data_IF_269315669714
#
_entry.id   IF_269315669714
#
_cell.length_a   1.000
_cell.length_b   1.000
_cell.length_c   1.000
_cell.angle_alpha   90.00
_cell.angle_beta   90.00
_cell.angle_gamma   90.00
#
_symmetry.space_group_name_H-M   'P 1'
#
loop_
_entity.id
_entity.type
_entity.pdbx_description
1 polymer ?
#
# COMPACT_ATOMS: atom_id res chain seq x y z
N UNK A 1 23.80 -1.19 -16.01
CA UNK A 1 22.46 -0.88 -16.86
C UNK A 1 22.33 0.55 -15.80
N UNK A 2 21.87 2.01 -15.72
CA UNK A 2 21.66 2.89 -15.55
C UNK A 2 19.69 2.69 -14.84
N UNK A 3 20.23 2.27 -13.34
CA UNK A 3 18.58 2.16 -12.22
C UNK A 3 18.64 3.56 -11.94
N UNK A 4 19.83 4.50 -12.40
CA UNK A 4 18.61 6.22 -11.75
C UNK A 4 18.32 6.62 -13.10
N UNK A 5 18.10 5.91 -14.42
CA UNK A 5 17.68 6.42 -15.41
C UNK A 5 16.02 5.61 -15.60
N UNK A 6 15.57 5.08 -15.03
CA UNK A 6 14.72 4.16 -14.78
C UNK A 6 13.12 5.01 -14.00
N UNK A 7 13.91 6.09 -13.36
CA UNK A 7 12.98 6.82 -12.95
C UNK A 7 12.53 7.96 -13.59
N UNK A 8 11.02 8.31 -13.81
CA UNK A 8 10.51 9.55 -14.30
C UNK A 8 9.94 10.42 -13.38
N UNK A 9 10.22 11.94 -13.64
CA UNK A 9 9.96 12.64 -12.57
C UNK A 9 8.09 13.11 -12.97
N UNK A 10 7.66 12.97 -11.81
CA UNK A 10 6.35 13.38 -12.02
C UNK A 10 5.76 14.01 -12.04
N UNK A 11 6.48 15.69 -12.03
CA UNK A 11 6.41 16.89 -12.50
C UNK A 11 7.05 17.34 -13.41
N UNK A 12 7.44 17.12 -14.63
CA UNK A 12 8.22 17.04 -16.13
C UNK A 12 7.49 18.56 -16.33
N UNK A 13 8.94 19.50 -16.42
CA UNK A 13 8.88 20.75 -17.08
C UNK A 13 7.83 20.28 -18.50
N UNK A 14 6.29 20.81 -18.25
CA UNK A 14 5.21 20.54 -18.78
C UNK A 14 5.24 20.09 -20.14
N UNK A 15 4.63 18.69 -20.69
CA UNK A 15 4.13 18.91 -22.19
C UNK A 15 2.63 18.25 -22.11
N UNK A 16 2.06 17.31 -20.97
CA UNK A 16 0.72 17.05 -21.42
C UNK A 16 0.05 17.20 -19.28
N UNK A 17 -1.21 17.62 -19.60
CA UNK A 17 -1.90 17.45 -18.33
C UNK A 17 -1.83 16.31 -17.51
N UNK A 18 -2.16 16.18 -16.38
CA UNK A 18 -2.00 14.76 -15.45
C UNK A 18 -2.93 14.33 -15.24
N UNK A 19 -4.39 14.91 -16.10
CA UNK A 19 -5.51 14.42 -16.55
C UNK A 19 -5.72 13.92 -17.54
N UNK A 20 -4.34 13.71 -18.29
CA UNK A 20 -4.48 12.98 -19.62
C UNK A 20 -3.88 11.27 -19.18
N UNK A 21 -3.47 11.21 -18.32
CA UNK A 21 -2.86 10.07 -17.28
C UNK A 21 -4.01 8.98 -16.98
N UNK A 22 -5.14 9.87 -16.56
CA UNK A 22 -6.16 9.38 -16.18
C UNK A 22 -7.49 8.86 -17.06
N UNK A 23 -7.67 9.40 -18.20
CA UNK A 23 -8.66 9.22 -19.21
C UNK A 23 -9.41 8.13 -19.54
N UNK A 24 -7.85 7.00 -19.68
CA UNK A 24 -9.02 5.33 -20.09
C UNK A 24 -8.02 4.24 -19.54
N UNK A 25 -8.49 3.11 -19.09
CA UNK A 25 -8.36 2.05 -18.40
C UNK A 25 -7.59 0.95 -20.11
N UNK A 26 -6.11 1.05 -19.97
CA UNK A 26 -5.40 0.49 -21.00
C UNK A 26 -6.80 -1.29 -20.66
N UNK A 27 -7.53 -1.57 -21.06
CA UNK A 27 -8.23 -3.15 -20.92
C UNK A 27 -6.96 -3.63 -22.64
N UNK A 28 -6.28 -4.45 -21.74
CA UNK A 28 -6.06 -5.95 -22.48
C UNK A 28 -6.68 -6.88 -23.00
N UNK A 29 -7.71 -7.30 -23.98
CA UNK A 29 -8.25 -8.64 -23.91
C UNK A 29 -7.67 -9.77 -23.43
N UNK A 30 -6.13 -9.82 -23.12
CA UNK A 30 -6.09 -11.29 -22.81
C UNK A 30 -5.89 -10.79 -20.62
N UNK A 31 -6.45 -10.07 -20.08
CA UNK A 31 -6.46 -9.71 -18.98
C UNK A 31 -7.73 -9.63 -18.34
N UNK A 32 -8.24 -10.70 -17.37
CA UNK A 32 -9.11 -10.46 -16.66
C UNK A 32 -9.13 -9.12 -15.46
N UNK A 33 -9.82 -8.14 -15.50
CA UNK A 33 -10.44 -7.29 -14.19
C UNK A 33 -11.13 -7.74 -13.11
N UNK A 34 -10.45 -7.10 -12.03
CA UNK A 34 -10.94 -7.55 -10.55
C UNK A 34 -11.31 -6.18 -9.99
N UNK A 35 -12.07 -6.50 -8.97
CA UNK A 35 -12.13 -5.54 -7.88
C UNK A 35 -13.02 -4.09 -8.46
N UNK A 36 -13.87 -4.54 -9.38
CA UNK A 36 -14.79 -2.80 -10.17
C UNK A 36 -15.59 -2.46 -9.05
N UNK A 37 -16.18 -3.40 -8.09
CA UNK A 37 -17.30 -2.74 -7.03
C UNK A 37 -16.62 -1.80 -5.93
N UNK A 38 -15.29 -2.35 -5.46
CA UNK A 38 -14.60 -1.88 -4.48
C UNK A 38 -13.87 -0.27 -4.68
N UNK A 39 -13.53 -0.58 -6.28
CA UNK A 39 -12.88 0.70 -7.40
C UNK A 39 -13.65 2.07 -7.64
N UNK A 40 -15.18 1.28 -7.57
CA UNK A 40 -15.53 1.81 -7.98
C UNK A 40 -16.60 2.79 -6.62
N UNK A 41 -16.27 2.50 -5.42
CA UNK A 41 -16.53 2.72 -4.35
C UNK A 41 -15.48 3.63 -3.77
N UNK A 42 -14.08 3.15 -3.87
CA UNK A 42 -12.76 4.37 -3.47
C UNK A 42 -12.99 5.46 -4.51
N UNK A 43 -13.04 5.09 -5.81
CA UNK A 43 -13.58 6.68 -6.70
C UNK A 43 -14.64 7.46 -6.43
N UNK A 44 -15.29 7.19 -5.77
CA UNK A 44 -16.57 8.20 -4.86
C UNK A 44 -15.40 9.31 -4.42
N UNK A 45 -14.68 9.38 -4.11
CA UNK A 45 -13.69 10.46 -3.25
C UNK A 45 -13.33 10.99 -4.17
N UNK A 46 -13.09 11.86 -4.57
CA UNK A 46 -12.26 12.88 -5.71
C UNK A 46 -10.81 12.72 -5.68
N UNK A 47 -10.00 12.44 -6.51
CA UNK A 47 -8.70 12.59 -6.66
C UNK A 47 -8.18 13.52 -6.91
N UNK A 48 -7.32 14.42 -6.09
CA UNK A 48 -6.98 15.41 -6.75
C UNK A 48 -5.36 15.07 -6.38
N UNK A 49 -4.38 15.47 -7.68
CA UNK A 49 -3.28 15.60 -7.59
C UNK A 49 -2.62 16.96 -7.26
N UNK A 50 -1.53 16.80 -6.50
CA UNK A 50 -0.51 17.70 -6.34
C UNK A 50 -0.25 18.67 -7.91
N UNK A 51 -0.30 19.92 -7.41
CA UNK A 51 -0.14 20.66 -8.74
C UNK A 51 1.23 21.22 -8.71
N UNK A 52 2.03 20.60 -7.95
CA UNK A 52 4.04 20.73 -8.24
C UNK A 52 4.31 20.46 -6.93
N UNK A 53 5.97 20.06 -6.85
CA UNK A 53 6.99 19.26 -6.10
C UNK A 53 6.28 20.26 -4.36
N UNK A 54 6.50 21.25 -5.00
CA UNK A 54 5.78 21.84 -3.38
C UNK A 54 4.90 21.84 -2.91
N UNK A 55 3.45 21.79 -3.70
CA UNK A 55 2.33 21.09 -3.01
C UNK A 55 2.40 19.51 -2.59
N UNK A 56 3.30 18.94 -2.79
CA UNK A 56 3.52 17.48 -2.84
C UNK A 56 4.14 17.78 -1.08
N UNK A 57 5.31 18.27 -0.96
CA UNK A 57 5.87 18.52 0.24
C UNK A 57 4.99 19.10 1.27
N UNK A 58 4.12 20.31 0.94
CA UNK A 58 2.83 20.60 2.05
C UNK A 58 2.32 19.62 2.28
N UNK A 59 1.95 18.65 1.78
CA UNK A 59 0.96 17.37 1.70
C UNK A 59 1.55 16.76 2.13
N UNK A 60 2.91 16.13 2.38
CA UNK A 60 3.68 15.12 2.80
C UNK A 60 3.91 15.74 4.70
N UNK A 61 4.40 17.00 4.78
CA UNK A 61 4.08 17.79 5.61
C UNK A 61 2.97 16.97 6.60
N UNK A 62 1.57 17.51 6.24
CA UNK A 62 0.68 17.56 6.60
C UNK A 62 -0.03 16.05 6.99
N UNK A 63 0.49 15.33 5.83
CA UNK A 63 0.38 13.87 6.66
C UNK A 63 1.32 13.29 7.40
N UNK A 64 2.39 13.55 7.62
CA UNK A 64 3.31 13.24 9.14
C UNK A 64 3.28 13.87 9.93
N UNK A 65 3.02 15.11 9.79
CA UNK A 65 2.92 16.12 10.96
C UNK A 65 4.44 17.03 11.14
N UNK A 66 4.61 17.63 12.02
CA UNK A 66 5.66 18.71 12.57
C UNK A 66 7.01 17.91 11.79
N UNK A 67 7.06 16.59 12.12
CA UNK A 67 8.61 15.68 11.79
C UNK A 67 8.74 15.91 10.31
N UNK A 68 8.21 16.64 9.48
CA UNK A 68 8.51 16.27 8.16
C UNK A 68 8.45 17.42 7.49
N UNK A 69 8.32 18.40 8.15
CA UNK A 69 8.69 19.96 7.82
C UNK A 69 10.54 20.37 7.22
N UNK A 70 11.09 19.72 8.17
CA UNK A 70 12.77 20.05 8.08
C UNK A 70 13.01 18.58 7.65
N UNK A 71 12.72 17.58 7.66
CA UNK A 71 12.98 15.88 7.60
C UNK A 71 15.07 15.99 7.28
N UNK A 72 15.81 15.45 7.36
CA UNK A 72 16.85 15.49 6.89
C UNK A 72 16.84 14.33 5.50
N UNK A 73 16.59 14.91 4.07
CA UNK A 73 16.28 14.39 3.12
C UNK A 73 17.69 13.73 2.28
N UNK A 74 18.95 14.24 2.95
CA UNK A 74 20.18 14.32 2.40
C UNK A 74 20.45 12.07 2.43
N UNK A 75 20.69 11.46 1.32
CA UNK A 75 20.78 10.37 1.58
C UNK A 75 19.63 8.92 2.06
N UNK A 76 18.60 9.58 1.96
CA UNK A 76 17.08 9.37 2.47
C UNK A 76 16.09 9.35 1.31
N UNK A 77 14.77 8.40 1.21
CA UNK A 77 14.16 8.80 -0.07
C UNK A 77 13.19 8.16 1.29
N UNK A 78 11.82 8.80 0.67
CA UNK A 78 10.35 8.43 1.33
C UNK A 78 9.83 7.78 0.03
N UNK A 79 9.28 6.57 0.42
CA UNK A 79 8.61 5.48 -0.61
C UNK A 79 7.53 4.77 -0.64
N UNK A 80 6.32 4.22 -1.39
CA UNK A 80 5.88 3.83 -1.34
C UNK A 80 4.30 4.24 -0.88
N UNK A 81 3.31 3.64 -0.45
CA UNK A 81 2.37 3.77 0.06
C UNK A 81 2.16 5.23 0.93
N UNK A 82 2.55 6.12 1.47
CA UNK A 82 2.64 7.26 1.93
C UNK A 82 2.31 8.60 0.75
N UNK A 83 3.63 8.58 0.24
CA UNK A 83 3.98 8.88 -1.36
C UNK A 83 3.00 8.90 -2.03
N UNK A 84 2.19 7.44 -2.46
CA UNK A 84 0.72 7.71 -3.31
C UNK A 84 -0.18 7.94 -2.81
N UNK A 85 -0.64 8.10 -1.28
CA UNK A 85 -1.86 8.72 -0.71
C UNK A 85 -1.64 10.75 -0.76
N UNK A 86 -0.24 10.89 -0.80
CA UNK A 86 0.09 12.02 -0.92
C UNK A 86 -0.08 13.10 -2.36
N UNK A 87 0.15 11.87 -3.35
CA UNK A 87 -0.64 11.90 -4.70
C UNK A 87 -1.35 12.37 -4.89
N UNK A 88 -2.33 11.03 -4.46
CA UNK A 88 -4.06 10.89 -4.62
C UNK A 88 -4.92 11.68 -4.21
N UNK A 89 -4.37 12.58 -2.69
CA UNK A 89 -5.41 13.04 -1.76
C UNK A 89 -4.61 14.19 -1.19
N UNK A 90 -5.45 15.22 -0.72
CA UNK A 90 -4.91 16.13 0.40
C UNK A 90 -5.55 15.49 1.46
N UNK A 91 -4.36 15.85 2.30
CA UNK A 91 -4.40 15.29 4.13
C UNK A 91 -6.20 15.55 4.56
N UNK A 92 -6.75 16.70 4.15
CA UNK A 92 -8.50 16.91 4.35
C UNK A 92 -8.83 16.16 4.22
N UNK A 93 -8.40 14.61 3.35
CA UNK A 93 -9.03 13.92 2.64
C UNK A 93 -8.98 12.39 2.85
N UNK A 94 -7.80 12.55 3.62
CA UNK A 94 -7.43 10.99 3.89
C UNK A 94 -8.03 10.70 5.23
N UNK A 95 -8.69 9.65 4.73
CA UNK A 95 -9.21 8.28 6.01
C UNK A 95 -8.40 8.19 6.96
N UNK A 96 -8.36 8.76 8.48
CA UNK A 96 -7.59 8.02 9.40
C UNK A 96 -7.85 6.77 9.95
N UNK A 97 -8.51 5.91 9.34
CA UNK A 97 -8.95 4.52 9.24
C UNK A 97 -8.02 3.70 8.16
N UNK A 98 -7.62 4.57 6.85
CA UNK A 98 -6.84 3.91 6.21
C UNK A 98 -5.52 4.02 5.40
N UNK A 99 -4.83 4.80 6.37
CA UNK A 99 -3.35 5.42 6.20
C UNK A 99 -2.64 4.94 6.19
N UNK A 100 -1.88 4.90 5.19
CA UNK A 100 -0.01 4.55 5.21
C UNK A 100 0.68 4.41 6.81
N UNK A 101 1.97 4.13 6.72
CA UNK A 101 2.74 4.67 7.59
C UNK A 101 3.84 5.73 6.41
N UNK A 102 4.77 6.34 6.95
CA UNK A 102 6.16 6.86 6.37
C UNK A 102 6.89 5.80 6.51
N UNK A 103 7.29 5.13 4.96
CA UNK A 103 8.19 4.71 4.94
C UNK A 103 9.79 4.86 4.44
N UNK A 104 11.05 5.12 5.35
CA UNK A 104 11.83 5.91 5.13
C UNK A 104 12.88 4.92 4.86
N UNK A 105 13.72 5.29 3.51
CA UNK A 105 14.50 4.87 3.05
C UNK A 105 15.86 5.02 2.98
N UNK A 106 16.79 4.21 3.86
CA UNK A 106 18.49 5.20 3.58
C UNK A 106 19.36 4.36 2.48
N UNK A 107 19.46 5.73 1.53
CA UNK A 107 20.38 5.34 -0.04
C UNK A 107 21.58 5.46 0.33
N UNK A 108 22.85 4.82 0.59
CA UNK A 108 24.40 5.48 0.57
C UNK A 108 25.02 4.20 -0.11
N UNK A 109 26.07 4.54 -0.41
CA UNK A 109 27.50 3.51 -1.16
C UNK A 109 28.22 2.97 0.10
N UNK A 110 28.10 3.25 1.01
CA UNK A 110 28.50 2.79 2.38
C UNK A 110 27.67 2.34 3.31
N UNK A 111 28.60 1.56 4.48
CA UNK A 111 27.18 1.31 5.80
C UNK A 111 27.77 2.49 6.65
N UNK A 112 29.42 2.93 6.52
CA UNK A 112 29.82 4.02 7.22
C UNK A 112 28.22 5.50 7.41
N UNK A 113 28.23 5.96 5.52
CA UNK A 113 27.23 6.25 5.35
C UNK A 113 25.47 6.19 5.49
N UNK A 114 25.62 5.12 5.88
CA UNK A 114 24.21 4.47 5.84
C UNK A 114 23.84 4.68 7.44
N UNK A 115 25.13 4.12 8.38
CA UNK A 115 25.15 4.66 9.78
C UNK A 115 24.67 6.00 10.23
N UNK A 116 25.84 6.97 9.64
CA UNK A 116 25.51 8.62 9.62
C UNK A 116 24.25 9.41 9.57
N UNK A 117 23.70 8.82 8.68
CA UNK A 117 22.05 8.95 8.47
C UNK A 117 20.81 8.55 8.61
N UNK A 118 21.29 7.21 9.74
CA UNK A 118 20.64 7.23 10.57
C UNK A 118 19.96 7.94 11.43
N UNK A 119 21.86 8.14 12.26
CA UNK A 119 22.42 8.51 13.30
C UNK A 119 21.42 9.98 13.47
N UNK A 120 21.77 10.45 11.90
CA UNK A 120 20.79 12.17 11.56
C UNK A 120 19.05 12.29 11.43
N UNK A 121 18.87 11.10 11.33
CA UNK A 121 17.57 10.72 11.31
C UNK A 121 16.65 10.97 13.27
N UNK A 122 17.45 10.02 13.77
CA UNK A 122 16.99 9.92 15.36
C UNK A 122 17.59 10.84 15.90
N UNK A 123 18.61 11.59 15.84
CA UNK A 123 18.83 13.28 16.50
C UNK A 123 17.70 13.95 15.89
N UNK A 124 17.31 13.93 14.84
CA UNK A 124 15.94 14.82 14.22
C UNK A 124 14.93 14.29 14.67
N UNK A 125 14.45 13.25 15.18
CA UNK A 125 13.09 12.84 15.78
C UNK A 125 13.03 12.68 16.81
N UNK A 126 14.57 13.02 17.93
CA UNK A 126 14.42 13.30 19.11
C UNK A 126 14.57 14.50 19.62
N UNK A 127 14.12 15.66 18.49
CA UNK A 127 14.43 17.13 19.13
C UNK A 127 12.98 17.73 19.74
N UNK A 128 13.05 18.44 20.88
CA UNK A 128 12.49 19.26 22.30
C UNK A 128 11.97 20.24 21.75
N UNK A 129 12.07 20.60 20.49
CA UNK A 129 11.96 22.51 20.11
C UNK A 129 9.77 22.83 19.50
N UNK A 130 9.87 21.51 20.34
CA UNK A 130 8.04 21.20 19.38
C UNK A 130 7.91 21.12 18.00
N UNK A 131 8.75 20.28 17.77
CA UNK A 131 8.53 19.62 16.25
C UNK A 131 8.82 18.17 16.84
N UNK A 132 9.01 17.99 17.77
CA UNK A 132 9.35 16.25 17.84
C UNK A 132 8.81 16.04 19.45
N UNK A 133 8.92 14.69 19.52
CA UNK A 133 8.14 14.02 20.73
C UNK A 133 9.65 13.99 21.57
N UNK A 134 9.73 14.20 22.70
CA UNK A 134 10.67 13.58 23.65
C UNK A 134 11.25 12.15 23.36
N UNK A 135 12.45 11.58 23.09
CA UNK A 135 13.00 10.33 23.10
C UNK A 135 12.73 9.55 23.90
N UNK A 136 12.63 10.13 25.27
CA UNK A 136 12.36 9.16 26.36
C UNK A 136 10.88 9.13 26.32
N UNK A 137 9.98 9.58 25.58
CA UNK A 137 8.32 9.78 25.39
C UNK A 137 7.67 9.02 24.22
N UNK A 138 9.02 8.84 23.11
CA UNK A 138 8.30 8.80 22.13
C UNK A 138 8.36 7.00 22.37
N UNK A 139 7.27 5.98 21.88
CA UNK A 139 7.22 4.67 21.36
C UNK A 139 8.09 4.22 20.29
N UNK A 140 8.87 3.54 20.73
CA UNK A 140 10.19 2.66 19.48
C UNK A 140 9.91 1.17 19.54
N UNK A 141 9.41 0.81 18.28
CA UNK A 141 9.52 -0.11 18.05
C UNK A 141 10.87 -1.53 17.00
N UNK A 142 11.38 -2.04 17.26
CA UNK A 142 11.57 -2.60 16.13
C UNK A 142 11.88 -4.15 15.84
N UNK A 143 11.33 -3.80 14.77
CA UNK A 143 11.41 -5.69 13.57
C UNK A 143 12.99 -5.95 13.73
N UNK A 144 13.05 -6.91 12.81
CA UNK A 144 13.84 -7.22 11.71
C UNK A 144 14.41 -6.54 10.84
N UNK A 145 13.55 -5.86 9.97
CA UNK A 145 13.34 -4.99 9.04
C UNK A 145 12.89 -3.36 8.65
N UNK A 146 12.79 -3.32 10.24
CA UNK A 146 12.44 -1.49 10.46
C UNK A 146 12.17 -1.20 11.58
N UNK A 147 12.69 0.09 12.32
CA UNK A 147 12.40 0.83 13.21
C UNK A 147 11.06 1.64 13.04
N UNK A 148 10.05 1.15 13.86
CA UNK A 148 8.90 2.09 13.83
C UNK A 148 8.54 2.95 15.18
N UNK A 149 8.82 4.44 14.44
CA UNK A 149 8.25 5.47 15.62
C UNK A 149 7.11 5.56 15.39
N UNK A 150 6.42 5.38 17.07
CA UNK A 150 4.94 5.24 17.30
C UNK A 150 4.70 6.50 17.51
N UNK A 151 4.36 7.74 16.62
CA UNK A 151 3.91 9.24 16.74
C UNK A 151 2.43 9.30 17.04
N UNK A 152 1.55 8.48 17.11
CA UNK A 152 0.44 8.29 17.37
C UNK A 152 -0.25 9.59 16.27
N UNK A 153 -2.34 9.02 16.45
CA UNK A 153 -2.92 10.13 15.67
C UNK A 153 -2.74 11.52 15.78
N UNK A 154 -3.45 12.77 14.95
CA UNK A 154 -3.60 11.97 13.84
C UNK A 154 -2.07 11.98 12.89
N UNK A 155 -1.09 11.88 13.57
CA UNK A 155 0.19 11.90 12.84
C UNK A 155 0.35 10.39 12.60
N UNK A 156 1.40 10.16 11.88
CA UNK A 156 1.82 8.97 11.45
C UNK A 156 2.63 8.30 11.76
N UNK A 157 3.09 6.80 12.29
CA UNK A 157 4.27 6.33 12.38
C UNK A 157 5.15 6.37 11.07
N UNK A 158 6.35 6.44 11.56
CA UNK A 158 7.74 6.82 10.81
C UNK A 158 8.56 5.29 10.61
N UNK A 159 8.49 4.65 9.58
CA UNK A 159 9.42 3.14 9.70
C UNK A 159 10.77 3.50 9.02
N UNK A 160 11.52 3.52 9.59
CA UNK A 160 13.34 3.52 9.26
C UNK A 160 13.64 2.27 8.68
N UNK A 161 13.65 1.95 7.51
CA UNK A 161 13.90 0.41 6.93
C UNK A 161 15.41 0.35 7.04
N UNK A 162 15.68 -1.34 7.95
CA UNK A 162 16.70 -1.39 8.44
C UNK A 162 18.11 -2.07 7.16
N UNK A 163 17.19 -1.88 5.86
CA UNK A 163 18.49 -2.25 4.07
C UNK A 163 19.05 -0.82 4.03
N UNK A 164 19.91 -1.32 3.85
CA UNK A 164 20.80 -0.25 2.80
C UNK A 164 20.64 -0.48 1.42
N UNK A 165 20.32 0.50 0.67
CA UNK A 165 20.03 0.46 -0.56
C UNK A 165 21.26 1.81 -1.69
N UNK A 166 21.29 1.21 -2.51
CA UNK A 166 22.94 1.79 -3.27
C UNK A 166 22.26 3.14 -3.95
N UNK A 167 20.94 2.92 -4.00
CA UNK A 167 20.22 3.61 -5.60
C UNK A 167 18.59 3.84 -5.21
N UNK A 168 17.94 5.16 -5.36
CA UNK A 168 16.33 5.31 -5.16
C UNK A 168 15.78 4.31 -5.89
N UNK A 169 15.97 4.09 -7.27
CA UNK A 169 15.75 3.10 -8.36
C UNK A 169 15.57 1.55 -7.18
N UNK A 170 16.42 0.68 -6.64
CA UNK A 170 16.36 -0.63 -5.69
C UNK A 170 15.48 -0.35 -4.72
N UNK A 171 15.38 1.05 -4.25
CA UNK A 171 13.77 1.06 -3.50
C UNK A 171 12.85 1.03 -3.67
N UNK A 172 12.06 1.54 -4.96
CA UNK A 172 11.11 1.12 -5.56
C UNK A 172 10.91 0.40 -6.33
N UNK A 173 11.79 -0.43 -6.86
CA UNK A 173 11.77 -2.02 -7.59
C UNK A 173 11.53 -3.35 -6.53
N UNK A 174 11.83 -2.88 -5.45
CA UNK A 174 11.52 -3.80 -4.19
C UNK A 174 9.96 -3.82 -4.09
N UNK A 175 8.90 -2.83 -4.57
CA UNK A 175 7.78 -2.85 -4.19
C UNK A 175 6.85 -3.50 -5.44
N UNK A 176 5.67 -4.19 -4.88
CA UNK A 176 5.35 -5.48 -5.61
C UNK A 176 3.74 -4.99 -6.25
N UNK A 177 3.44 -3.66 -5.77
CA UNK A 177 2.21 -2.94 -6.40
C UNK A 177 2.63 -2.06 -7.22
N UNK A 178 2.56 -2.10 -8.70
CA UNK A 178 2.77 -0.80 -9.45
C UNK A 178 2.63 0.76 -9.13
N UNK A 179 1.37 0.68 -8.51
CA UNK A 179 1.06 2.31 -8.30
C UNK A 179 1.93 2.66 -7.17
N UNK A 180 2.43 1.40 -6.34
CA UNK A 180 3.23 1.74 -5.03
C UNK A 180 4.66 2.36 -5.14
N UNK A 181 5.10 1.99 -6.50
CA UNK A 181 6.36 2.31 -7.04
C UNK A 181 7.02 3.51 -6.98
N UNK A 182 6.69 4.79 -6.21
CA UNK A 182 6.87 5.99 -6.57
C UNK A 182 7.68 6.49 -4.97
N UNK A 183 8.10 7.50 -5.01
CA UNK A 183 9.24 8.06 -4.04
C UNK A 183 9.08 9.10 -3.70
N UNK A 184 9.90 10.03 -2.55
CA UNK A 184 10.13 11.25 -2.53
C UNK A 184 11.65 11.57 -2.79
N UNK A 185 12.93 12.25 -3.08
CA UNK A 185 14.14 12.35 -2.77
C UNK A 185 14.36 13.36 -2.15
N UNK A 186 13.44 14.36 -1.47
CA UNK A 186 13.58 15.41 -1.01
C UNK A 186 13.38 16.81 -2.02
N UNK A 187 13.21 16.70 -2.80
CA UNK A 187 13.01 17.91 -4.27
C UNK A 187 12.26 17.77 -5.13
N UNK A 188 11.74 16.11 -5.51
CA UNK A 188 10.77 15.56 -6.51
C UNK A 188 10.15 14.45 -6.45
N UNK A 189 9.46 14.26 -7.07
CA UNK A 189 8.74 13.25 -6.83
C UNK A 189 8.91 12.06 -8.04
N UNK A 190 9.26 10.90 -7.98
CA UNK A 190 10.05 9.64 -8.91
C UNK A 190 8.93 8.53 -8.70
N UNK A 191 9.00 8.42 -9.98
CA UNK A 191 8.14 7.14 -10.35
C UNK A 191 8.85 5.69 -11.54
N UNK A 192 8.17 4.38 -11.21
CA UNK A 192 8.62 4.02 -12.58
C UNK A 192 7.89 3.97 -13.86
N UNK A 193 8.15 4.05 -14.40
CA UNK A 193 7.25 3.39 -15.80
C UNK A 193 5.97 2.56 -15.25
N UNK A 194 6.10 1.55 -14.29
CA UNK A 194 5.16 0.91 -14.22
C UNK A 194 4.21 1.76 -13.25
N UNK A 195 4.52 2.47 -12.29
CA UNK A 195 3.59 3.40 -11.51
C UNK A 195 3.00 4.42 -12.53
N UNK A 196 4.01 4.94 -13.31
CA UNK A 196 3.02 5.95 -14.09
C UNK A 196 2.40 5.50 -14.87
N UNK A 197 2.22 4.06 -15.43
CA UNK A 197 1.04 3.27 -15.77
C UNK A 197 -0.01 3.03 -14.77
N UNK A 198 0.14 2.97 -13.87
CA UNK A 198 -0.96 2.55 -12.80
C UNK A 198 -1.93 3.64 -12.48
N UNK A 199 -1.07 4.54 -11.92
CA UNK A 199 -1.37 6.10 -11.95
C UNK A 199 -2.69 6.64 -12.96
N UNK A 200 -1.80 6.49 -14.09
CA UNK A 200 -3.06 6.64 -15.34
C UNK A 200 -4.56 5.87 -15.15
N UNK A 201 -3.94 4.66 -15.66
CA UNK A 201 -5.23 3.49 -15.85
C UNK A 201 -6.08 3.38 -14.71
N UNK A 202 -5.32 3.53 -13.15
CA UNK A 202 -5.84 3.19 -12.46
C UNK A 202 -5.69 1.69 -11.95
N UNK A 203 -4.83 1.11 -12.83
CA UNK A 203 -4.83 -0.44 -12.73
C UNK A 203 -3.56 -0.90 -12.37
N UNK A 204 -3.67 -1.82 -11.46
CA UNK A 204 -2.11 -2.56 -10.94
C UNK A 204 -2.12 -4.19 -12.32
N UNK A 205 -0.92 -4.66 -12.25
CA UNK A 205 -0.89 -5.61 -13.10
C UNK A 205 -0.83 -7.05 -11.47
N UNK A 206 -1.18 -7.93 -11.54
CA UNK A 206 -1.04 -9.09 -10.98
C UNK A 206 0.16 -9.87 -11.71
N UNK A 207 1.26 -10.28 -11.09
CA UNK A 207 2.00 -11.47 -11.62
C UNK A 207 1.27 -12.76 -11.00
N UNK A 208 1.04 -13.77 -12.10
CA UNK A 208 0.69 -14.90 -11.69
C UNK A 208 1.53 -15.70 -10.93
N UNK A 209 2.88 -15.72 -11.44
CA UNK A 209 3.97 -16.89 -11.54
C UNK A 209 4.88 -16.61 -10.40
N UNK A 210 4.71 -15.35 -9.56
CA UNK A 210 5.17 -14.66 -8.59
C UNK A 210 5.55 -15.76 -7.70
N UNK A 211 6.35 -16.47 -7.44
CA UNK A 211 6.79 -17.79 -6.99
C UNK A 211 6.86 -17.30 -5.33
N UNK A 212 5.94 -17.76 -4.33
CA UNK A 212 6.57 -17.31 -3.24
C UNK A 212 5.25 -15.93 -2.50
N UNK A 213 4.01 -16.36 -3.28
CA UNK A 213 2.97 -15.03 -3.14
C UNK A 213 2.77 -15.73 -1.42
N UNK A 214 3.48 -15.23 -0.48
CA UNK A 214 3.01 -14.82 0.86
C UNK A 214 1.29 -13.91 0.55
N UNK A 215 0.54 -14.33 1.76
CA UNK A 215 -0.70 -13.86 1.67
C UNK A 215 -0.62 -12.33 1.66
N UNK A 216 0.26 -11.95 1.80
CA UNK A 216 0.81 -10.40 1.97
C UNK A 216 0.50 -9.89 -0.09
N UNK A 217 0.61 -10.36 -0.66
CA UNK A 217 0.99 -9.93 -1.55
C UNK A 217 -0.46 -9.54 -2.59
N UNK A 218 -1.07 -10.56 -2.46
CA UNK A 218 -2.51 -10.67 -2.45
C UNK A 218 -3.48 -9.80 -2.02
N UNK A 219 -3.17 -9.75 -0.78
CA UNK A 219 -4.08 -8.45 0.36
C UNK A 219 -3.28 -7.58 0.06
N UNK A 220 -2.61 -7.07 -0.41
CA UNK A 220 -1.85 -6.23 -1.23
C UNK A 220 -2.53 -5.73 -2.59
N UNK A 221 -2.55 -6.21 -3.09
CA UNK A 221 -3.46 -6.13 -4.69
C UNK A 221 -5.03 -5.73 -4.08
N UNK A 222 -5.42 -6.47 -3.03
CA UNK A 222 -6.81 -6.36 -2.39
C UNK A 222 -6.80 -4.80 -1.19
N UNK A 223 -6.09 -4.17 -0.89
CA UNK A 223 -5.71 -2.84 -0.26
C UNK A 223 -5.64 -1.61 -1.15
N UNK A 224 -5.22 -2.33 -2.11
CA UNK A 224 -4.62 -1.24 -3.05
C UNK A 224 -6.45 -0.86 -4.18
N UNK A 225 -6.90 -1.83 -4.34
CA UNK A 225 -8.52 -1.96 -4.96
C UNK A 225 -9.10 -0.77 -3.92
N UNK A 226 -9.15 -0.79 -2.78
CA UNK A 226 -9.57 0.38 -1.69
C UNK A 226 -8.86 1.39 -1.87
N UNK A 227 -7.90 1.50 -2.64
CA UNK A 227 -7.34 2.77 -3.24
C UNK A 227 -7.56 3.57 -4.36
N UNK A 228 -8.88 2.84 -5.26
CA UNK A 228 -8.79 2.99 -6.33
C UNK A 228 -8.01 2.76 -7.54
N UNK A 229 -7.19 1.17 -7.54
CA UNK A 229 -6.69 0.81 -8.58
C UNK A 229 -7.21 -0.73 -8.66
N UNK A 230 -7.52 -1.46 -9.99
CA UNK A 230 -8.48 -2.09 -10.30
C UNK A 230 -7.11 -3.13 -10.23
N UNK A 231 -7.15 -4.36 -10.56
CA UNK A 231 -6.18 -5.23 -10.34
C UNK A 231 -6.65 -6.39 -11.87
N UNK A 232 -5.19 -6.66 -12.75
CA UNK A 232 -5.74 -7.29 -14.29
C UNK A 232 -5.04 -7.87 -13.59
N UNK A 233 -5.43 -9.16 -13.97
CA UNK A 233 -4.79 -10.60 -13.90
C UNK A 233 -4.70 -11.17 -15.38
N UNK A 234 -3.53 -11.46 -15.88
CA UNK A 234 -3.08 -11.95 -17.16
C UNK A 234 -3.47 -13.30 -17.06
N UNK A 235 -3.86 -13.84 -18.21
CA UNK A 235 -4.16 -15.02 -18.36
C UNK A 235 -5.38 -15.97 -17.17
N UNK A 236 -5.71 -15.13 -16.95
CA UNK A 236 -7.41 -15.35 -15.70
C UNK A 236 -8.45 -15.86 -16.90
N UNK A 237 -8.79 -17.10 -16.99
CA UNK A 237 -10.34 -17.50 -17.53
C UNK A 237 -11.04 -17.84 -16.35
N UNK A 238 -11.94 -16.82 -15.95
CA UNK A 238 -13.20 -16.85 -14.90
C UNK A 238 -14.19 -18.26 -15.20
N UNK A 239 -14.31 -18.52 -16.13
CA UNK A 239 -15.08 -19.41 -17.06
C UNK A 239 -14.12 -20.64 -16.14
N UNK A 240 -13.05 -20.97 -16.01
CA UNK A 240 -12.44 -22.02 -15.36
C UNK A 240 -12.16 -21.76 -13.64
N UNK A 241 -12.67 -20.95 -13.43
CA UNK A 241 -12.86 -21.16 -11.98
C UNK A 241 -13.58 -21.64 -11.21
N UNK A 242 -13.56 -22.30 -10.35
CA UNK A 242 -14.52 -23.41 -9.71
C UNK A 242 -15.12 -22.47 -8.99
N UNK A 243 -16.76 -22.86 -9.07
CA UNK A 243 -17.95 -21.87 -8.33
C UNK A 243 -17.43 -21.42 -7.08
N UNK A 244 -17.17 -22.01 -6.07
CA UNK A 244 -16.53 -22.56 -4.85
C UNK A 244 -15.68 -21.03 -4.57
N UNK A 245 -15.13 -20.52 -5.34
CA UNK A 245 -14.74 -19.56 -4.94
C UNK A 245 -15.28 -18.07 -5.39
N UNK A 246 -16.67 -18.27 -5.90
CA UNK A 246 -17.43 -17.30 -6.29
C UNK A 246 -18.51 -16.59 -6.14
N UNK A 247 -19.08 -18.25 -5.95
CA UNK A 247 -20.97 -17.56 -5.14
C UNK A 247 -21.02 -18.63 -4.31
N UNK A 248 -21.94 -18.04 -3.40
CA UNK A 248 -22.44 -18.58 -2.04
C UNK A 248 -21.83 -19.41 -0.90
N UNK A 249 -20.57 -18.61 -0.86
CA UNK A 249 -19.47 -19.36 0.04
C UNK A 249 -18.98 -18.19 0.54
N UNK A 250 -18.98 -18.34 1.94
CA UNK A 250 -18.44 -17.45 3.16
C UNK A 250 -17.05 -17.97 3.41
N UNK A 251 -15.88 -16.74 3.41
CA UNK A 251 -14.45 -17.29 3.64
C UNK A 251 -13.88 -16.51 4.81
N UNK A 252 -13.08 -16.84 5.51
CA UNK A 252 -12.73 -16.27 7.12
C UNK A 252 -11.25 -17.01 7.26
N UNK A 253 -10.75 -15.66 8.04
CA UNK A 253 -9.18 -16.28 8.75
C UNK A 253 -9.28 -17.22 9.86
N UNK A 254 -8.75 -18.21 9.42
CA UNK A 254 -8.83 -19.26 10.53
C UNK A 254 -7.08 -19.85 10.88
N UNK A 255 -6.01 -19.43 12.23
CA UNK A 255 -5.00 -20.03 12.27
C UNK A 255 -4.41 -19.09 11.42
N UNK A 256 -4.47 -17.71 10.57
CA UNK A 256 -4.11 -17.17 9.91
C UNK A 256 -4.12 -17.00 8.14
N UNK A 257 -5.23 -18.20 7.93
CA UNK A 257 -5.02 -18.81 6.75
C UNK A 257 -6.80 -18.05 6.36
N UNK A 258 -7.00 -17.81 5.08
CA UNK A 258 -7.94 -17.91 4.08
C UNK A 258 -9.03 -19.02 4.39
N UNK A 259 -9.59 -19.35 4.33
CA UNK A 259 -10.37 -20.79 4.56
C UNK A 259 -11.71 -20.19 4.14
N UNK A 260 -12.38 -21.58 3.50
CA UNK A 260 -13.75 -21.51 3.36
C UNK A 260 -14.85 -21.91 4.84
N UNK A 261 -15.70 -21.01 4.86
CA UNK A 261 -16.35 -21.51 6.32
C UNK A 261 -17.79 -21.72 6.32
N UNK A 262 -18.59 -22.68 6.75
CA UNK A 262 -19.34 -23.48 6.57
C UNK A 262 -20.07 -23.27 7.66
N UNK A 263 -21.52 -22.37 7.72
CA UNK A 263 -22.48 -22.17 8.54
C UNK A 263 -23.55 -23.33 8.45
N UNK A 264 -24.01 -23.66 9.75
CA UNK A 264 -25.23 -24.15 9.68
C UNK A 264 -25.79 -23.51 10.85
N UNK A 265 -27.43 -23.54 10.73
CA UNK A 265 -28.67 -23.03 11.36
C UNK A 265 -28.86 -24.20 12.20
N UNK A 266 -29.17 -24.15 13.11
CA UNK A 266 -29.86 -24.93 14.50
C UNK A 266 -31.41 -24.26 14.87
N UNK A 267 -32.48 -24.87 14.51
CA UNK A 267 -33.81 -24.03 15.29
C UNK A 267 -33.73 -23.56 16.91
N UNK A 268 -33.96 -22.62 17.53
CA UNK A 268 -33.77 -22.18 18.46
C UNK A 268 -32.20 -21.93 19.32
N UNK A 269 -31.49 -22.23 18.46
CA UNK A 269 -29.93 -21.40 18.57
C UNK A 269 -29.66 -19.91 18.17
N UNK A 270 -29.29 -19.03 18.92
CA UNK A 270 -29.29 -17.84 18.58
C UNK A 270 -27.87 -17.19 17.63
N UNK A 271 -27.27 -18.27 17.67
CA UNK A 271 -25.63 -18.10 16.77
C UNK A 271 -25.81 -19.64 16.21
N UNK A 272 -25.27 -19.18 14.72
CA UNK A 272 -25.22 -20.25 13.94
C UNK A 272 -23.65 -21.06 14.12
N UNK A 273 -23.21 -22.03 14.03
CA UNK A 273 -22.49 -23.24 13.95
C UNK A 273 -21.65 -22.77 12.75
N UNK A 274 -20.09 -22.75 13.09
CA UNK A 274 -19.65 -22.80 11.82
C UNK A 274 -18.29 -23.81 11.84
N UNK A 275 -18.07 -24.09 11.12
CA UNK A 275 -16.55 -25.07 10.59
C UNK A 275 -15.72 -24.43 9.60
N UNK A 276 -14.21 -24.49 9.33
CA UNK A 276 -13.91 -24.02 8.70
C UNK A 276 -12.99 -25.27 7.89
N UNK A 277 -13.14 -24.91 6.36
CA UNK A 277 -12.35 -26.03 5.67
C UNK A 277 -11.11 -26.15 6.42
N UNK A 278 -10.40 -27.86 6.17
CA UNK A 278 -9.01 -28.10 6.34
C UNK A 278 -8.22 -27.53 5.62
N UNK A 279 -8.33 -27.04 4.09
CA UNK A 279 -7.50 -26.41 3.00
C UNK A 279 -7.68 -24.82 3.09
N UNK A 280 -6.55 -24.41 3.15
CA UNK A 280 -6.15 -22.82 2.57
C UNK A 280 -6.35 -22.36 1.37
N UNK A 281 -7.02 -20.97 0.95
CA UNK A 281 -6.77 -20.70 0.03
C UNK A 281 -5.51 -19.81 -0.35
N UNK A 282 -5.41 -20.14 -1.05
CA UNK A 282 -3.25 -19.14 -1.36
C UNK A 282 -3.73 -18.60 -2.77
N UNK A 283 -2.86 -17.77 -2.84
CA UNK A 283 -2.40 -17.65 -4.42
C UNK A 283 -3.52 -17.08 -5.35
N UNK A 284 -3.57 -17.14 -6.24
CA UNK A 284 -4.82 -16.59 -7.37
C UNK A 284 -6.08 -16.86 -6.87
N UNK A 285 -6.46 -17.76 -6.11
CA UNK A 285 -7.84 -17.91 -5.21
C UNK A 285 -7.82 -17.02 -4.72
N UNK A 286 -7.28 -16.57 -3.60
CA UNK A 286 -7.46 -15.55 -2.44
C UNK A 286 -7.87 -14.55 -3.04
N UNK A 287 -7.21 -13.80 -4.57
CA UNK A 287 -7.51 -12.89 -5.04
C UNK A 287 -8.92 -12.53 -5.75
N UNK A 288 -9.53 -13.92 -6.54
CA UNK A 288 -11.01 -13.98 -6.66
C UNK A 288 -11.39 -14.27 -5.82
N UNK A 289 -11.42 -14.49 -4.36
CA UNK A 289 -12.37 -14.07 -3.30
C UNK A 289 -12.02 -12.95 -3.12
N UNK A 290 -11.16 -12.37 -2.56
CA UNK A 290 -10.86 -10.77 -2.27
C UNK A 290 -12.07 -10.04 -3.60
N UNK A 291 -11.71 -10.24 -4.59
CA UNK A 291 -12.70 -9.42 -5.66
C UNK A 291 -14.28 -9.69 -5.44
N UNK A 292 -14.85 -10.96 -4.54
CA UNK A 292 -15.80 -11.07 -4.58
C UNK A 292 -16.61 -10.97 -3.44
N UNK A 293 -16.02 -10.32 -2.05
CA UNK A 293 -16.13 -10.04 -0.91
C UNK A 293 -16.64 -8.27 -1.50
N UNK A 294 -17.79 -8.38 -1.44
CA UNK A 294 -18.45 -7.16 -1.42
C UNK A 294 -18.66 -6.51 0.42
N UNK A 295 -18.60 -5.12 0.20
CA UNK A 295 -18.29 -4.10 1.15
C UNK A 295 -18.77 -4.72 2.43
N UNK A 296 -20.10 -4.68 2.47
CA UNK A 296 -20.95 -4.68 3.61
C UNK A 296 -20.85 -5.68 4.84
N UNK A 297 -19.96 -6.39 4.73
CA UNK A 297 -19.88 -7.73 5.27
C UNK A 297 -17.82 -7.27 5.71
N UNK A 298 -17.25 -6.22 5.30
CA UNK A 298 -15.88 -5.74 5.34
C UNK A 298 -15.65 -4.85 7.04
N UNK A 299 -16.47 -4.93 7.71
CA UNK A 299 -17.10 -3.80 8.54
C UNK A 299 -15.56 -4.27 9.58
N UNK A 300 -14.90 -5.32 9.64
CA UNK A 300 -13.26 -4.67 10.32
C UNK A 300 -12.11 -5.21 9.74
N UNK A 301 -11.97 -3.88 8.91
CA UNK A 301 -10.99 -3.73 8.92
C UNK A 301 -9.37 -4.61 9.82
N UNK A 302 -9.89 -5.47 10.70
CA UNK A 302 -8.86 -5.91 11.63
C UNK A 302 -9.30 -7.59 11.44
N UNK A 303 -10.01 -8.24 10.45
CA UNK A 303 -10.61 -9.50 9.64
C UNK A 303 -9.54 -9.97 8.63
N UNK A 304 -9.13 -9.09 8.41
CA UNK A 304 -8.88 -9.65 6.99
C UNK A 304 -6.98 -9.81 6.78
N UNK A 305 -6.39 -9.68 8.00
CA UNK A 305 -4.87 -9.45 8.55
C UNK A 305 -4.57 -10.94 8.76
N UNK A 306 -3.70 -11.54 8.44
CA UNK A 306 -3.63 -12.52 8.57
C UNK A 306 -2.90 -13.24 10.20
N UNK A 307 -2.97 -11.95 10.73
CA UNK A 307 -2.56 -12.30 12.66
C UNK A 307 -3.99 -11.79 13.20
N UNK A 308 -5.36 -11.46 12.89
CA UNK A 308 -6.44 -11.85 12.95
C UNK A 308 -7.39 -13.01 13.05
N UNK A 309 -7.76 -13.57 14.19
CA UNK A 309 -9.02 -14.78 13.62
C UNK A 309 -9.72 -13.74 14.09
N UNK A 310 -10.58 -14.23 12.70
CA UNK A 310 -11.78 -13.61 12.50
C UNK A 310 -12.58 -14.52 10.93
N UNK A 311 -13.97 -14.63 11.36
CA UNK A 311 -15.28 -15.34 10.21
C UNK A 311 -15.29 -14.10 9.39
N UNK A 312 -14.68 -13.58 8.08
CA UNK A 312 -15.09 -12.69 7.28
C UNK A 312 -16.44 -13.48 6.73
N UNK A 313 -17.49 -12.86 6.54
CA UNK A 313 -18.61 -13.52 5.93
C UNK A 313 -19.19 -12.79 4.62
#
# INVERSE_FOLDING_TARGET
ADAGNILVDFFPPFHRPLEELFEKPITSPEATILFHEQVEEARRKPRLLPISAQDFKERLVRFGGPFMANFPMENVVIAGGSVLQCLLRDHATIDEQNSSDIDVFVVADSDEKAKATFDRILQHLSRRDGSGVDHNEMLVSRSAFAVTFCVGKPQRHIQLILIRYQCAADVVLNFDIDCSQVLWDGQRVLATPSAIRALGTGINFADPERRGASNEYQWRLAKYSRRGFLVAVPGLDVTRVKEEYTRNSCFGYHNGLLKRIHLSFTEGEDQPKHHADSTAIVGLAQLIVFSTLCEKWLIYDRAIRPDNEGIVI
#
